data_IF_929170132708
#
_entry.id   IF_929170132708
#
_cell.length_a   1.000
_cell.length_b   1.000
_cell.length_c   1.000
_cell.angle_alpha   90.00
_cell.angle_beta   90.00
_cell.angle_gamma   90.00
#
_symmetry.space_group_name_H-M   'P 1'
#
loop_
_entity.id
_entity.type
_entity.pdbx_description
1 polymer ?
#
# COMPACT_ATOMS: atom_id res chain seq x y z
N UNK A 1 -1.38 -0.89 2.80
CA UNK A 1 -0.67 -0.18 1.47
C UNK A 1 -1.85 -0.07 0.52
N UNK A 2 -2.58 1.02 -0.32
CA UNK A 2 -3.36 0.85 -1.58
C UNK A 2 -3.30 2.18 -2.74
N UNK A 3 -3.94 1.82 -3.66
CA UNK A 3 -3.83 2.73 -4.61
C UNK A 3 -5.51 3.34 -4.85
N UNK A 4 -6.18 2.87 -4.48
CA UNK A 4 -7.90 3.12 -5.02
C UNK A 4 -8.17 3.17 -6.39
N UNK A 5 -7.12 1.97 -7.11
CA UNK A 5 -7.45 2.04 -8.66
C UNK A 5 -9.14 1.44 -8.93
N UNK A 6 -9.71 2.32 -9.92
CA UNK A 6 -9.14 3.17 -10.89
C UNK A 6 -8.65 4.53 -10.71
N UNK A 7 -9.06 5.11 -9.68
CA UNK A 7 -8.88 6.49 -9.53
C UNK A 7 -7.46 6.62 -8.89
N UNK A 8 -7.16 8.12 -8.88
CA UNK A 8 -5.93 8.58 -7.69
C UNK A 8 -4.72 8.38 -8.50
N UNK A 9 -4.33 8.08 -9.83
CA UNK A 9 -3.30 7.61 -10.45
C UNK A 9 -1.50 8.68 -9.31
N UNK A 10 -0.95 7.20 -8.84
CA UNK A 10 -0.31 8.48 -7.94
C UNK A 10 1.29 9.15 -9.05
N UNK A 11 1.61 10.00 -8.95
CA UNK A 11 3.04 10.55 -9.43
C UNK A 11 4.00 9.61 -10.07
N UNK A 12 4.22 9.80 -11.22
CA UNK A 12 3.98 10.14 -12.20
C UNK A 12 3.01 10.02 -13.08
N UNK A 13 2.09 9.26 -12.94
CA UNK A 13 1.01 9.12 -13.63
C UNK A 13 -0.34 9.51 -13.19
N UNK A 14 -0.27 10.55 -12.95
CA UNK A 14 -1.22 11.34 -12.43
C UNK A 14 -2.36 11.32 -13.31
N UNK A 15 -3.25 11.88 -13.57
CA UNK A 15 -4.09 12.33 -14.71
C UNK A 15 -4.59 10.49 -15.84
N UNK A 16 -4.00 9.61 -15.21
CA UNK A 16 -4.24 8.15 -15.85
C UNK A 16 -4.84 7.14 -15.39
N UNK A 17 -5.83 6.84 -16.06
CA UNK A 17 -6.97 5.46 -14.94
C UNK A 17 -5.66 4.56 -13.94
N UNK A 18 -5.63 4.48 -12.61
CA UNK A 18 -4.49 4.15 -12.05
C UNK A 18 -4.78 2.32 -11.74
N UNK A 19 -3.66 1.67 -11.38
CA UNK A 19 -2.97 0.16 -11.50
C UNK A 19 -2.80 0.04 -10.19
N UNK A 20 -3.60 -1.14 -9.33
CA UNK A 20 -2.87 -1.93 -8.32
C UNK A 20 -1.80 -1.82 -8.54
N UNK A 21 -0.80 -2.38 -9.24
CA UNK A 21 0.43 -2.40 -9.61
C UNK A 21 1.62 -0.98 -9.08
N UNK A 22 0.56 0.23 -9.40
CA UNK A 22 1.46 1.18 -8.67
C UNK A 22 1.48 1.81 -7.48
N UNK A 23 0.98 0.38 -6.45
CA UNK A 23 1.12 0.20 -4.66
C UNK A 23 2.69 0.63 -4.21
N UNK A 24 3.07 -0.05 -5.37
CA UNK A 24 4.63 0.07 -5.18
C UNK A 24 5.45 1.84 -4.79
N UNK A 25 4.71 2.71 -5.68
CA UNK A 25 5.21 4.17 -6.22
C UNK A 25 4.75 4.78 -4.53
N UNK A 26 3.48 4.32 -4.48
CA UNK A 26 2.76 5.02 -3.08
C UNK A 26 3.66 4.27 -1.52
N UNK A 27 3.95 3.20 -2.30
CA UNK A 27 4.79 2.83 -0.62
C UNK A 27 6.23 3.44 -0.34
N UNK A 28 7.03 3.16 -2.34
CA UNK A 28 8.03 4.23 -1.88
C UNK A 28 7.91 5.47 -0.87
N UNK A 29 7.05 6.51 -1.68
CA UNK A 29 6.76 7.59 -1.23
C UNK A 29 6.72 7.67 0.42
N UNK A 30 5.91 6.91 0.80
CA UNK A 30 5.82 6.62 2.27
C UNK A 30 6.90 6.45 2.80
N UNK A 31 7.77 5.40 2.38
CA UNK A 31 8.91 5.06 3.19
C UNK A 31 9.76 6.43 3.25
N UNK A 32 9.73 6.79 2.35
CA UNK A 32 10.50 8.32 2.36
C UNK A 32 10.03 9.01 3.44
N UNK A 33 9.06 9.31 3.51
CA UNK A 33 8.46 10.72 4.80
C UNK A 33 8.32 9.74 6.09
N UNK A 34 8.18 8.67 5.91
CA UNK A 34 8.27 7.99 7.40
C UNK A 34 10.00 7.67 8.05
N UNK A 35 11.22 7.68 6.79
CA UNK A 35 12.45 7.63 7.08
C UNK A 35 12.54 6.23 7.35
N UNK A 36 12.01 5.26 7.20
CA UNK A 36 12.18 3.90 6.70
C UNK A 36 12.02 3.59 5.53
N UNK A 37 13.18 2.10 5.53
CA UNK A 37 13.31 1.52 4.07
C UNK A 37 11.87 0.64 3.54
N UNK A 38 12.00 0.78 2.34
CA UNK A 38 10.93 0.15 1.90
C UNK A 38 10.46 -1.60 2.04
N UNK A 39 11.52 -2.05 2.80
CA UNK A 39 11.49 -3.75 2.88
C UNK A 39 10.61 -3.55 4.45
N UNK A 40 11.52 -2.39 5.49
CA UNK A 40 10.51 -2.37 6.59
C UNK A 40 9.39 -2.10 6.63
N UNK A 41 8.91 -1.13 5.34
CA UNK A 41 7.50 -0.69 5.27
C UNK A 41 6.98 -1.76 4.69
N UNK A 42 7.44 -2.56 3.70
CA UNK A 42 6.66 -3.54 2.91
C UNK A 42 5.86 -4.60 4.04
N UNK A 43 7.54 -5.09 5.44
CA UNK A 43 6.67 -6.15 5.82
C UNK A 43 5.68 -5.73 7.75
N UNK A 44 6.03 -4.22 7.57
CA UNK A 44 5.52 -3.71 8.68
C UNK A 44 3.86 -4.09 8.07
N UNK A 45 3.51 -3.62 7.09
CA UNK A 45 2.32 -3.40 6.26
C UNK A 45 1.64 -4.79 6.07
N UNK A 46 2.59 -5.44 5.78
CA UNK A 46 2.29 -6.89 5.35
C UNK A 46 1.57 -7.80 6.66
N UNK A 47 1.98 -7.45 7.78
CA UNK A 47 2.01 -8.08 9.10
C UNK A 47 0.34 -7.36 9.86
N UNK A 48 0.38 -5.99 9.41
CA UNK A 48 -0.86 -5.28 9.53
C UNK A 48 -2.08 -5.91 8.86
N UNK A 49 -1.80 -6.51 7.70
CA UNK A 49 -3.03 -6.64 6.73
C UNK A 49 -3.61 -7.94 7.13
N UNK A 50 -1.94 -8.79 7.70
CA UNK A 50 -2.46 -9.87 7.82
C UNK A 50 -3.42 -10.29 9.08
N UNK A 51 -2.78 -9.12 10.12
CA UNK A 51 -3.42 -9.43 11.64
C UNK A 51 -4.83 -8.93 11.54
N UNK A 52 -5.51 -8.26 10.24
CA UNK A 52 -6.57 -7.10 10.53
C UNK A 52 -7.43 -8.09 9.37
N UNK A 53 -7.30 -8.93 8.62
CA UNK A 53 -8.26 -9.46 8.21
C UNK A 53 -7.91 -11.35 7.38
N UNK A 54 -6.60 -11.55 7.60
CA UNK A 54 -6.45 -12.53 7.73
C UNK A 54 -6.57 -13.96 9.05
N UNK A 55 -6.38 -13.31 9.99
CA UNK A 55 -5.76 -13.87 11.47
C UNK A 55 -7.37 -13.35 12.39
N UNK A 56 -8.34 -12.85 11.92
CA UNK A 56 -9.06 -12.13 12.91
C UNK A 56 -9.93 -13.66 12.52
N UNK A 57 -10.48 -14.80 13.39
CA UNK A 57 -11.94 -15.06 13.48
C UNK A 57 -12.85 -14.69 13.00
N UNK A 58 -13.48 -15.06 12.01
CA UNK A 58 -14.91 -14.88 11.31
C UNK A 58 -16.10 -14.69 13.13
N UNK A 59 -16.47 -13.38 12.90
CA UNK A 59 -17.62 -13.04 13.70
C UNK A 59 -18.52 -14.32 13.78
N UNK A 60 -19.09 -15.04 14.74
CA UNK A 60 -19.86 -15.83 14.44
C UNK A 60 -21.57 -15.51 13.95
#
# INVERSE_FOLDING_TARGET
METDAPFLAPVPYRGQPNRPAWVRVVAERVAQERQVTLAELEAQTDANFTRLFLEREKPA
#
